data_IF_362958614413
#
_entry.id   IF_362958614413
#
_cell.length_a   1.000
_cell.length_b   1.000
_cell.length_c   1.000
_cell.angle_alpha   90.00
_cell.angle_beta   90.00
_cell.angle_gamma   90.00
#
_symmetry.space_group_name_H-M   'P 1'
#
loop_
_entity.id
_entity.type
_entity.pdbx_description
1 polymer ?
#
# COMPACT_ATOMS: atom_id res chain seq x y z
N UNK A 1 12.00 -27.19 28.97
CA UNK A 1 12.17 -26.03 28.69
C UNK A 1 12.11 -25.72 27.06
N UNK A 2 10.57 -25.45 26.97
CA UNK A 2 11.02 -25.47 25.37
C UNK A 2 11.06 -24.02 24.76
N UNK A 3 11.94 -23.83 24.08
CA UNK A 3 12.34 -22.39 23.37
C UNK A 3 11.47 -22.68 22.31
N UNK A 4 11.04 -20.97 22.37
CA UNK A 4 10.32 -20.47 22.12
C UNK A 4 10.56 -20.21 20.31
N UNK A 5 10.24 -21.06 18.89
CA UNK A 5 10.07 -21.37 17.61
C UNK A 5 10.69 -19.87 17.41
N UNK A 6 11.94 -19.26 16.88
CA UNK A 6 13.01 -18.64 16.69
C UNK A 6 11.95 -17.96 15.12
N UNK A 7 11.29 -17.38 15.24
CA UNK A 7 10.17 -16.76 14.32
C UNK A 7 10.99 -16.50 12.96
N UNK A 8 10.93 -17.18 11.92
CA UNK A 8 12.12 -16.63 11.06
C UNK A 8 11.98 -15.54 10.72
N UNK A 9 12.56 -14.39 10.96
CA UNK A 9 12.69 -12.99 10.48
C UNK A 9 13.18 -12.82 9.59
N UNK A 10 13.05 -13.36 8.22
CA UNK A 10 13.53 -12.78 7.02
C UNK A 10 13.94 -11.22 6.73
N UNK A 11 14.99 -11.18 6.84
CA UNK A 11 15.52 -9.42 7.13
C UNK A 11 15.30 -8.88 5.85
N UNK A 12 14.58 -9.17 5.50
CA UNK A 12 14.56 -8.43 4.32
C UNK A 12 12.65 -7.88 3.64
N UNK A 13 11.96 -8.33 4.24
CA UNK A 13 10.72 -8.65 4.08
C UNK A 13 9.86 -7.40 4.51
N UNK A 14 10.38 -6.46 5.76
CA UNK A 14 9.88 -5.91 6.52
C UNK A 14 9.81 -4.28 5.89
N UNK A 15 11.05 -4.04 5.29
CA UNK A 15 11.42 -2.39 4.39
C UNK A 15 10.99 -2.58 3.24
N UNK A 16 10.84 -3.92 2.76
CA UNK A 16 10.00 -3.69 1.34
C UNK A 16 8.35 -3.73 1.47
N UNK A 17 7.61 -4.32 2.90
CA UNK A 17 6.39 -4.33 3.43
C UNK A 17 6.23 -2.84 3.14
N UNK A 18 7.03 -2.25 4.47
CA UNK A 18 7.00 -0.97 4.62
C UNK A 18 6.89 0.50 3.58
N UNK A 19 8.14 0.19 2.64
CA UNK A 19 7.71 0.71 1.54
C UNK A 19 6.17 0.89 0.39
N UNK A 20 5.39 -0.13 0.73
CA UNK A 20 4.52 -0.56 -0.36
C UNK A 20 3.33 -0.37 0.98
N UNK A 21 3.57 0.23 2.06
CA UNK A 21 2.62 0.56 2.93
C UNK A 21 2.49 2.33 2.81
N UNK A 22 3.49 2.54 3.24
CA UNK A 22 3.84 4.28 2.89
C UNK A 22 2.86 4.64 1.53
N UNK A 23 3.60 3.78 0.31
CA UNK A 23 2.73 4.17 -0.60
C UNK A 23 0.92 4.21 -0.88
N UNK A 24 0.74 3.04 0.00
CA UNK A 24 -0.26 2.70 -0.14
C UNK A 24 -1.34 4.44 1.02
N UNK A 25 -0.77 4.34 1.54
CA UNK A 25 -0.98 5.45 2.50
C UNK A 25 -1.00 7.02 1.78
N UNK A 26 -0.08 7.17 1.04
CA UNK A 26 -0.02 8.39 0.33
C UNK A 26 -1.11 8.36 -0.77
N UNK A 27 -1.44 6.94 -1.42
CA UNK A 27 -2.47 6.96 -2.65
C UNK A 27 -3.86 7.39 -1.61
N UNK A 28 -4.13 6.78 -0.27
CA UNK A 28 -5.33 6.84 0.34
C UNK A 28 -5.28 8.80 0.32
N UNK A 29 -4.31 8.94 0.81
CA UNK A 29 -4.53 10.83 0.84
C UNK A 29 -4.75 11.22 -0.21
N UNK A 30 -4.35 11.08 -1.58
CA UNK A 30 -4.37 11.41 -3.01
C UNK A 30 -6.11 11.34 -2.64
N UNK A 31 -6.21 10.17 -3.03
CA UNK A 31 -7.68 9.88 -3.17
C UNK A 31 -8.98 10.58 -2.17
N UNK A 32 -8.59 10.62 -0.93
CA UNK A 32 -9.35 11.51 0.06
C UNK A 32 -9.76 12.80 0.26
N UNK A 33 -8.54 13.70 -0.83
CA UNK A 33 -8.19 14.80 -1.06
C UNK A 33 -9.11 15.24 -1.99
N UNK A 34 -9.08 14.28 -3.00
CA UNK A 34 -9.94 14.73 -4.57
C UNK A 34 -11.24 14.26 -4.61
N UNK A 35 -11.61 13.11 -3.63
CA UNK A 35 -12.57 12.94 -3.40
C UNK A 35 -13.63 13.81 -2.68
N UNK A 36 -12.68 14.43 -1.56
CA UNK A 36 -13.81 15.38 -0.89
C UNK A 36 -13.67 16.40 -1.58
N UNK A 37 -12.88 17.00 -2.63
CA UNK A 37 -13.13 17.93 -3.38
C UNK A 37 -14.05 17.66 -4.36
N UNK A 38 -14.38 16.74 -5.03
CA UNK A 38 -15.51 16.54 -5.75
C UNK A 38 -16.81 16.19 -5.41
N UNK A 39 -16.68 15.75 -3.57
CA UNK A 39 -17.91 16.17 -3.22
C UNK A 39 -18.54 17.13 -2.36
N UNK A 40 -17.08 17.86 -2.02
CA UNK A 40 -18.05 19.52 -1.36
C UNK A 40 -17.86 20.37 -2.30
N UNK A 41 -17.33 20.21 -3.90
CA UNK A 41 -17.55 21.10 -4.78
C UNK A 41 -16.20 22.69 -4.49
N UNK A 42 -15.81 22.07 -3.20
CA UNK A 42 -14.71 23.37 -2.69
C UNK A 42 -13.19 22.91 -2.52
N UNK A 43 -12.38 23.47 -2.68
CA UNK A 43 -10.80 22.87 -2.31
C UNK A 43 -11.12 22.57 -0.65
N UNK A 44 -10.57 21.24 -0.16
CA UNK A 44 -10.45 21.05 1.39
C UNK A 44 -9.04 21.85 1.64
N UNK A 45 -8.05 22.00 0.36
CA UNK A 45 -6.75 22.66 1.49
C UNK A 45 -6.34 23.82 0.48
N UNK A 46 -5.64 25.20 1.29
CA UNK A 46 -5.50 26.35 0.13
C UNK A 46 -4.27 25.74 -1.37
N UNK A 47 -3.76 24.85 -1.30
CA UNK A 47 -2.78 24.19 -2.37
C UNK A 47 -3.55 23.31 -3.03
N UNK A 48 -4.18 22.24 -3.10
CA UNK A 48 -4.51 20.86 -3.75
C UNK A 48 -5.80 20.71 -3.25
N UNK A 49 -6.59 20.46 -4.13
CA UNK A 49 -7.04 20.77 -5.29
C UNK A 49 -7.07 22.09 -6.17
N UNK A 50 -7.23 22.80 -6.82
CA UNK A 50 -7.33 24.29 -7.25
C UNK A 50 -8.37 24.04 -8.33
N UNK A 51 -8.67 22.88 -8.95
CA UNK A 51 -9.60 22.56 -9.96
C UNK A 51 -9.88 21.28 -10.06
N UNK A 52 -11.84 21.01 -10.85
CA UNK A 52 -12.05 20.16 -11.06
C UNK A 52 -10.98 18.82 -11.38
N UNK A 53 -10.59 19.31 -12.57
CA UNK A 53 -9.32 18.80 -13.13
C UNK A 53 -8.41 18.02 -12.73
N UNK A 54 -7.85 18.91 -11.58
CA UNK A 54 -7.00 18.39 -10.65
C UNK A 54 -7.29 16.91 -9.78
N UNK A 55 -8.42 17.90 -9.23
CA UNK A 55 -9.36 16.58 -8.64
C UNK A 55 -9.37 15.60 -8.71
N UNK A 56 -9.88 15.07 -10.50
CA UNK A 56 -10.05 14.20 -10.54
C UNK A 56 -8.47 13.73 -10.85
N UNK A 57 -8.22 14.24 -11.59
CA UNK A 57 -6.60 13.49 -11.35
C UNK A 57 -5.87 12.96 -10.15
N UNK A 58 -6.36 14.20 -9.50
CA UNK A 58 -6.20 13.42 -7.55
C UNK A 58 -6.44 12.14 -7.13
N UNK A 59 -7.39 11.93 -7.65
CA UNK A 59 -8.50 10.32 -7.64
C UNK A 59 -7.88 9.40 -8.09
N UNK A 60 -7.68 10.01 -9.53
CA UNK A 60 -6.95 8.68 -10.59
C UNK A 60 -5.98 8.42 -10.09
N UNK A 61 -4.96 9.30 -9.74
CA UNK A 61 -3.63 9.08 -9.25
C UNK A 61 -3.70 8.25 -8.12
N UNK A 62 -4.50 8.79 -7.06
CA UNK A 62 -4.68 8.22 -5.89
C UNK A 62 -4.69 6.41 -6.03
N UNK A 63 -5.92 6.51 -6.67
CA UNK A 63 -6.49 4.73 -7.01
C UNK A 63 -5.23 3.62 -7.65
N UNK A 64 -4.66 4.61 -8.51
CA UNK A 64 -3.62 3.71 -9.43
C UNK A 64 -2.52 3.68 -8.44
N UNK A 65 -2.14 4.58 -7.46
CA UNK A 65 -1.35 4.29 -6.29
C UNK A 65 -1.41 3.11 -5.35
N UNK A 66 -2.55 3.12 -4.43
CA UNK A 66 -3.35 1.92 -3.98
C UNK A 66 -3.30 0.74 -4.70
N UNK A 67 -4.03 0.82 -5.76
CA UNK A 67 -3.72 -0.77 -6.49
C UNK A 67 -3.20 -0.97 -6.55
N UNK A 68 -1.64 -0.65 -7.06
CA UNK A 68 0.08 -0.82 -7.35
C UNK A 68 0.58 -1.46 -6.11
N UNK A 69 0.20 -0.98 -5.19
CA UNK A 69 0.77 -1.09 -3.38
C UNK A 69 -0.20 -2.47 -3.02
N UNK A 70 -1.41 -2.58 -3.44
CA UNK A 70 -1.91 -3.98 -3.21
C UNK A 70 -1.52 -5.13 -3.54
N UNK A 71 -1.43 -4.78 -5.00
CA UNK A 71 -0.98 -6.05 -6.18
C UNK A 71 0.42 -6.15 -5.80
N UNK A 72 1.41 -5.40 -5.43
CA UNK A 72 2.83 -5.85 -5.19
C UNK A 72 2.74 -6.34 -3.25
N UNK A 73 1.75 -5.76 -2.34
CA UNK A 73 1.66 -6.55 -1.20
C UNK A 73 1.45 -8.41 -1.13
N UNK A 74 0.37 -8.27 -2.42
CA UNK A 74 -0.46 -9.64 -2.41
C UNK A 74 0.86 -10.37 -3.14
N UNK A 75 1.75 -9.91 -4.12
CA UNK A 75 2.76 -10.54 -5.07
C UNK A 75 3.94 -11.00 -3.62
N UNK A 76 4.37 -9.99 -2.57
CA UNK A 76 4.94 -10.61 -1.80
C UNK A 76 4.65 -11.53 -0.68
N UNK A 77 2.84 -11.53 -0.33
CA UNK A 77 2.22 -12.79 0.69
C UNK A 77 2.08 -14.09 -0.22
N UNK A 78 2.05 -13.96 -1.48
CA UNK A 78 2.18 -15.44 -2.56
C UNK A 78 3.37 -15.20 -2.26
N UNK A 79 4.97 -15.20 -2.84
CA UNK A 79 6.34 -15.26 -2.52
C UNK A 79 6.60 -16.04 -1.38
N UNK A 80 5.94 -15.26 0.01
CA UNK A 80 6.47 -15.78 1.18
C UNK A 80 5.84 -16.83 1.57
N UNK A 81 4.83 -17.53 0.70
CA UNK A 81 3.86 -18.54 1.07
C UNK A 81 4.17 -19.47 0.20
N UNK A 82 4.48 -19.61 -0.65
CA UNK A 82 5.64 -20.10 -1.52
C UNK A 82 6.88 -20.58 -1.09
N UNK A 83 7.41 -19.92 -0.26
CA UNK A 83 9.00 -20.10 0.16
C UNK A 83 8.71 -20.94 1.35
N UNK A 84 7.68 -21.01 2.12
CA UNK A 84 7.43 -21.81 3.46
C UNK A 84 6.65 -22.97 2.80
N UNK A 85 6.25 -22.81 1.85
CA UNK A 85 5.47 -24.49 1.07
C UNK A 85 7.01 -25.30 0.81
N UNK A 86 8.07 -25.00 0.29
CA UNK A 86 9.26 -25.60 -0.22
C UNK A 86 9.74 -25.91 0.91
N UNK A 87 10.09 -25.16 2.45
CA UNK A 87 10.70 -25.57 3.49
C UNK A 87 10.42 -26.66 3.80
N UNK A 88 8.98 -26.80 3.81
CA UNK A 88 8.39 -27.69 4.72
C UNK A 88 8.63 -29.20 3.85
N UNK A 89 8.71 -29.54 2.66
CA UNK A 89 8.93 -30.32 2.01
C UNK A 89 11.02 -30.88 1.87
N UNK A 90 11.68 -30.16 2.77
CA UNK A 90 12.79 -30.72 3.10
C UNK A 90 13.06 -31.01 4.32
N UNK A 91 12.17 -30.89 5.10
CA UNK A 91 11.77 -31.65 6.24
C UNK A 91 11.48 -32.97 7.02
#
# INVERSE_FOLDING_TARGET
MSRPARAPAMPGLLPELLRWIALDLCGMVLLVLGGLHLTTGSAPLPAFPQSTLQAVAAVAVGFTLVALAAFKMLAILKSARAGQASGKAQE
#
